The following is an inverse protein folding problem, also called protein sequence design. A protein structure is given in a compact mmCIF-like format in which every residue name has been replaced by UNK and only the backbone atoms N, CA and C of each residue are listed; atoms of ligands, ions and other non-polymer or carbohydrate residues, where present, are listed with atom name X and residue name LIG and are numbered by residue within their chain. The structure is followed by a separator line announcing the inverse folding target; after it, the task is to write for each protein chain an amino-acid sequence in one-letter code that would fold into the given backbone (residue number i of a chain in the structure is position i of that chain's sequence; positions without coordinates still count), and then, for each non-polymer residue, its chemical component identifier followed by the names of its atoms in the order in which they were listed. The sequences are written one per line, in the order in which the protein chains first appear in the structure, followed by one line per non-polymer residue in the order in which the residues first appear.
data_IF_806926857409
#
_entry.id   IF_806926857409
#
_cell.length_a   1.000
_cell.length_b   1.000
_cell.length_c   1.000
_cell.angle_alpha   90.00
_cell.angle_beta   90.00
_cell.angle_gamma   90.00
#
_symmetry.space_group_name_H-M   'P 1'
#
loop_
_entity.id
_entity.type
_entity.pdbx_description
1 polymer ?
#
# COMPACT_ATOMS: atom_id res chain seq x y z
N UNK A 1 4.05 -42.37 2.76
CA UNK A 1 5.02 -41.11 3.02
C UNK A 1 3.96 -39.82 2.46
N UNK A 2 2.74 -39.38 3.22
CA UNK A 2 2.00 -38.30 2.79
C UNK A 2 2.63 -36.96 3.13
N UNK A 3 3.94 -36.55 2.57
CA UNK A 3 4.01 -35.04 2.75
C UNK A 3 2.71 -33.97 2.50
N UNK A 4 2.22 -33.46 3.50
CA UNK A 4 1.11 -32.44 3.77
C UNK A 4 1.21 -31.12 2.28
N UNK A 5 0.34 -31.02 1.34
CA UNK A 5 -0.06 -30.07 0.64
C UNK A 5 -1.04 -29.28 1.16
N UNK A 6 -0.08 -28.50 2.08
CA UNK A 6 -0.29 -26.80 2.46
C UNK A 6 -0.39 -26.31 1.28
N UNK A 7 -1.78 -26.57 0.73
CA UNK A 7 -2.30 -25.28 0.08
C UNK A 7 -2.79 -24.08 0.78
N UNK A 8 -2.06 -23.14 1.22
CA UNK A 8 -2.43 -21.86 1.48
C UNK A 8 -1.86 -21.03 0.67
N UNK A 9 -2.91 -20.84 -0.11
CA UNK A 9 -2.59 -19.37 -1.26
C UNK A 9 -3.61 -18.80 -0.21
N UNK A 10 -2.79 -17.80 0.62
CA UNK A 10 -3.08 -16.82 1.49
C UNK A 10 -3.22 -15.37 0.18
N UNK A 11 -4.95 -15.60 -0.48
CA UNK A 11 -5.62 -14.97 -1.02
C UNK A 11 -5.45 -14.19 -0.23
N UNK A 12 -4.50 -13.02 0.19
CA UNK A 12 -5.39 -11.66 0.84
C UNK A 12 -5.90 -11.24 -0.57
N UNK A 13 -7.57 -11.55 -0.17
CA UNK A 13 -8.13 -10.90 -0.85
C UNK A 13 -8.54 -9.14 0.35
N UNK A 14 -7.93 -8.68 -0.37
CA UNK A 14 -8.29 -6.80 0.24
C UNK A 14 -9.67 -7.14 0.22
N UNK A 15 -10.09 -6.52 1.12
CA UNK A 15 -11.99 -6.36 1.40
C UNK A 15 -11.78 -5.94 0.20
N UNK A 16 -12.82 -6.26 -1.01
CA UNK A 16 -13.67 -5.45 -2.17
C UNK A 16 -14.37 -4.62 -1.18
N UNK A 17 -13.19 -2.92 -1.72
CA UNK A 17 -14.27 -1.74 -1.45
C UNK A 17 -15.37 -1.64 -2.21
N UNK A 18 -15.90 -2.95 -2.37
CA UNK A 18 -17.51 -2.45 -1.84
C UNK A 18 -17.47 -1.70 -0.65
N UNK A 19 -17.09 -0.73 -0.96
CA UNK A 19 -17.64 0.69 0.06
C UNK A 19 -19.20 0.63 -0.75
N UNK A 20 -20.00 -0.07 0.13
CA UNK A 20 -21.03 0.26 0.72
C UNK A 20 -21.55 1.87 0.97
N UNK A 21 -21.68 2.28 -0.05
CA UNK A 21 -22.03 3.72 0.16
C UNK A 21 -23.42 4.01 0.91
N UNK A 22 -23.08 4.48 2.52
CA UNK A 22 -24.39 4.22 3.39
C UNK A 22 -25.36 5.19 2.90
N UNK A 23 -26.50 4.90 3.09
CA UNK A 23 -27.72 5.83 2.78
C UNK A 23 -27.46 7.48 2.76
N UNK A 24 -26.79 7.28 4.10
CA UNK A 24 -26.83 8.85 4.59
C UNK A 24 -25.76 9.73 4.00
N UNK A 25 -25.26 9.73 2.73
CA UNK A 25 -24.87 10.77 1.85
C UNK A 25 -25.94 11.56 1.50
N UNK A 26 -25.73 12.69 2.02
CA UNK A 26 -26.68 13.62 2.35
C UNK A 26 -27.05 14.26 0.83
N UNK A 27 -26.76 14.10 -0.17
CA UNK A 27 -26.90 14.78 -1.19
C UNK A 27 -26.95 13.56 -2.60
N UNK A 28 -27.79 13.88 -3.38
CA UNK A 28 -27.55 13.45 -4.99
C UNK A 28 -26.30 13.25 -5.64
N UNK A 29 -25.53 14.81 -5.89
CA UNK A 29 -24.59 15.03 -6.11
C UNK A 29 -22.92 14.08 -5.57
N UNK A 30 -23.28 13.97 -4.14
CA UNK A 30 -21.95 13.75 -3.28
C UNK A 30 -22.48 12.35 -3.34
N UNK A 31 -23.55 11.24 -3.84
CA UNK A 31 -23.54 10.00 -3.94
C UNK A 31 -22.93 9.64 -5.48
N UNK A 32 -23.17 10.79 -6.35
CA UNK A 32 -22.58 10.29 -7.69
C UNK A 32 -20.97 10.59 -7.95
N UNK A 33 -20.32 11.20 -7.24
CA UNK A 33 -19.13 11.30 -6.81
C UNK A 33 -18.64 10.51 -6.17
N UNK A 34 -19.02 10.05 -4.87
CA UNK A 34 -18.54 8.85 -4.06
C UNK A 34 -18.31 7.66 -5.10
N UNK A 35 -19.41 7.11 -5.71
CA UNK A 35 -20.14 6.17 -6.46
C UNK A 35 -19.12 6.03 -7.90
N UNK A 36 -18.67 7.35 -8.74
CA UNK A 36 -17.26 7.65 -9.71
C UNK A 36 -16.24 7.37 -9.06
N UNK A 37 -16.10 7.47 -7.88
CA UNK A 37 -14.93 7.46 -7.58
C UNK A 37 -14.15 5.78 -7.25
N UNK A 38 -15.57 5.36 -6.29
CA UNK A 38 -15.14 3.96 -6.05
C UNK A 38 -14.82 2.80 -6.98
N UNK A 39 -15.46 3.47 -8.19
CA UNK A 39 -15.52 2.97 -9.72
C UNK A 39 -13.76 3.10 -10.59
N UNK A 40 -12.99 4.31 -10.11
CA UNK A 40 -12.25 4.63 -10.71
C UNK A 40 -10.92 3.98 -10.01
N UNK A 41 -11.14 4.07 -8.27
CA UNK A 41 -10.09 3.87 -7.29
C UNK A 41 -9.65 2.42 -7.64
N UNK A 42 -10.37 1.40 -7.77
CA UNK A 42 -10.02 -0.28 -8.10
C UNK A 42 -9.01 -0.43 -8.84
N UNK A 43 -9.25 0.09 -10.35
CA UNK A 43 -8.95 0.03 -11.31
C UNK A 43 -7.79 0.72 -11.39
N UNK A 44 -7.34 1.75 -10.77
CA UNK A 44 -5.90 2.65 -10.77
C UNK A 44 -5.05 1.92 -10.18
N UNK A 45 -5.82 1.33 -8.80
CA UNK A 45 -5.15 0.89 -7.38
C UNK A 45 -4.20 -1.09 -8.40
N UNK A 46 -5.01 -1.55 -9.10
CA UNK A 46 -4.98 -2.56 -9.73
C UNK A 46 -3.58 -2.33 -10.94
N UNK A 47 -4.23 -1.29 -11.69
CA UNK A 47 -3.17 -0.79 -12.77
C UNK A 47 -1.48 -0.61 -11.50
N UNK A 48 -1.81 0.65 -10.40
CA UNK A 48 -0.23 1.06 -10.14
C UNK A 48 0.36 -0.52 -9.68
N UNK A 49 -0.45 -1.66 -9.29
CA UNK A 49 0.34 -2.80 -8.18
C UNK A 49 1.12 -3.53 -9.38
N UNK A 50 0.81 -3.63 -10.87
CA UNK A 50 0.84 -4.28 -11.89
C UNK A 50 2.00 -3.96 -12.45
N UNK A 51 1.73 -2.29 -12.40
CA UNK A 51 3.26 -1.24 -12.79
C UNK A 51 4.71 -1.80 -11.53
N UNK A 52 4.19 -1.55 -10.59
CA UNK A 52 5.14 -1.72 -9.53
C UNK A 52 5.35 -3.12 -9.35
N UNK A 53 4.84 -3.84 -9.61
CA UNK A 53 5.70 -5.43 -9.85
C UNK A 53 5.91 -5.46 -11.01
N UNK A 54 6.29 -4.64 -12.06
CA UNK A 54 6.81 -4.98 -13.16
C UNK A 54 5.88 -5.91 -14.34
N UNK A 55 5.10 -6.44 -14.00
CA UNK A 55 3.95 -7.31 -14.95
C UNK A 55 3.38 -6.25 -15.63
N UNK A 56 3.13 -5.21 -15.64
CA UNK A 56 3.13 -4.35 -16.49
C UNK A 56 3.94 -3.15 -17.22
N UNK A 57 4.40 -2.48 -18.22
CA UNK A 57 5.03 -1.45 -18.72
C UNK A 57 4.45 -0.60 -18.44
N UNK A 58 5.06 0.67 -17.60
CA UNK A 58 4.77 2.00 -17.33
C UNK A 58 5.83 3.06 -18.28
N UNK A 59 5.05 3.87 -19.19
CA UNK A 59 5.87 5.14 -19.24
C UNK A 59 6.16 5.85 -18.60
N UNK A 60 5.95 6.35 -17.81
CA UNK A 60 5.82 7.02 -16.52
C UNK A 60 5.44 7.11 -15.21
N UNK A 61 6.36 6.01 -14.40
CA UNK A 61 5.81 5.21 -13.11
C UNK A 61 6.16 6.21 -11.91
N UNK A 62 6.50 7.35 -12.13
CA UNK A 62 6.04 8.46 -10.80
C UNK A 62 4.88 9.05 -10.99
N UNK A 63 4.41 9.66 -12.37
CA UNK A 63 3.01 9.99 -13.12
C UNK A 63 2.03 8.68 -12.51
N UNK A 64 2.16 7.60 -12.94
CA UNK A 64 1.13 6.58 -12.32
C UNK A 64 1.03 6.91 -10.70
N UNK A 65 1.93 6.89 -10.11
CA UNK A 65 1.53 6.84 -8.95
C UNK A 65 1.30 8.04 -8.01
N UNK A 66 1.61 9.15 -8.87
CA UNK A 66 1.48 10.78 -8.51
C UNK A 66 -0.21 10.72 -8.69
N UNK A 67 -0.45 10.27 -10.03
CA UNK A 67 -2.36 10.37 -10.74
C UNK A 67 -2.79 9.57 -9.22
N UNK A 68 -2.56 8.43 -8.84
CA UNK A 68 -3.19 7.37 -8.28
C UNK A 68 -3.09 8.40 -6.68
N UNK A 69 -2.32 8.50 -6.31
CA UNK A 69 -2.47 9.29 -4.51
C UNK A 69 -2.96 10.24 -5.03
N UNK A 70 -3.09 11.32 -5.74
CA UNK A 70 -3.74 12.09 -5.92
C UNK A 70 -5.69 11.75 -5.83
N UNK A 71 -5.24 10.92 -6.84
CA UNK A 71 -7.39 10.60 -7.41
C UNK A 71 -7.70 9.76 -5.96
N UNK A 72 -6.60 8.85 -4.95
CA UNK A 72 -7.33 8.27 -3.79
C UNK A 72 -6.88 9.27 -3.17
N UNK A 73 -6.46 9.93 -2.74
CA UNK A 73 -6.82 11.46 -1.91
C UNK A 73 -7.95 12.13 -1.14
N UNK A 74 -8.23 12.32 -2.71
CA UNK A 74 -9.60 13.32 -3.30
C UNK A 74 -10.93 12.26 -3.17
N UNK A 75 -10.50 11.31 -3.50
CA UNK A 75 -11.62 10.39 -3.61
C UNK A 75 -11.83 9.61 -1.72
N UNK A 76 -10.93 9.69 -0.97
CA UNK A 76 -11.27 9.38 0.49
C UNK A 76 -11.64 10.90 1.35
N UNK A 77 -11.47 11.80 0.92
CA UNK A 77 -11.98 12.96 1.39
C UNK A 77 -13.39 13.21 0.61
N UNK A 78 -14.11 12.87 -0.82
CA UNK A 78 -15.49 12.57 -0.64
C UNK A 78 -16.14 11.99 0.21
N UNK A 79 -15.33 10.36 0.16
CA UNK A 79 -15.95 9.22 0.94
C UNK A 79 -16.03 9.70 2.60
N UNK A 80 -15.28 10.34 2.99
CA UNK A 80 -14.98 10.95 4.47
C UNK A 80 -16.55 11.74 4.55
N UNK A 81 -16.94 12.86 3.73
CA UNK A 81 -17.90 13.36 3.71
C UNK A 81 -19.31 12.86 3.59
N UNK A 82 -19.48 11.54 3.27
CA UNK A 82 -20.80 10.48 3.02
C UNK A 82 -20.82 9.33 3.65
N UNK A 83 -19.50 8.78 4.26
CA UNK A 83 -19.73 7.50 5.50
C UNK A 83 -19.18 7.35 6.22
N UNK A 84 -18.74 8.40 7.10
CA UNK A 84 -17.82 8.76 8.31
C UNK A 84 -17.15 7.54 8.00
N UNK A 85 -15.83 7.70 7.20
CA UNK A 85 -14.77 7.38 6.96
C UNK A 85 -13.97 7.29 8.06
N UNK A 86 -12.74 7.01 8.38
CA UNK A 86 -12.04 7.35 9.76
C UNK A 86 -10.79 8.12 9.53
N UNK A 87 -11.10 9.56 9.66
CA UNK A 87 -9.93 10.26 9.17
C UNK A 87 -8.63 9.99 9.18
N UNK A 88 -8.52 8.85 10.05
CA UNK A 88 -6.56 8.13 10.00
C UNK A 88 -6.50 7.41 8.35
N UNK A 89 -7.89 7.13 7.90
CA UNK A 89 -7.50 6.84 6.46
C UNK A 89 -6.98 7.49 5.81
N UNK A 90 -7.00 8.82 5.49
CA UNK A 90 -6.63 10.17 5.02
C UNK A 90 -5.02 10.26 5.42
N UNK A 91 -4.66 9.69 6.39
CA UNK A 91 -3.43 10.14 6.68
C UNK A 91 -2.22 8.81 6.35
N UNK A 92 -3.21 7.49 6.35
CA UNK A 92 -2.32 6.05 6.10
C UNK A 92 -2.40 6.49 4.88
N UNK A 93 -3.01 6.72 3.66
CA UNK A 93 -3.02 6.60 2.61
C UNK A 93 -1.91 7.57 2.03
N UNK A 94 -1.41 8.34 2.65
CA UNK A 94 -0.26 9.65 2.40
C UNK A 94 0.91 8.94 2.85
N UNK A 95 0.76 7.79 3.55
CA UNK A 95 1.71 7.35 4.02
C UNK A 95 1.94 5.85 2.71
N UNK A 96 1.08 5.41 2.23
CA UNK A 96 1.32 5.06 0.82
C UNK A 96 2.00 5.18 0.34
N UNK A 97 1.20 6.42 -0.41
CA UNK A 97 1.88 7.11 -1.33
C UNK A 97 3.56 7.94 -1.27
N UNK A 98 4.03 8.14 0.06
CA UNK A 98 5.08 8.64 -0.09
C UNK A 98 5.91 6.89 0.07
N UNK A 99 5.48 5.87 0.70
CA UNK A 99 6.21 4.50 0.60
C UNK A 99 6.60 4.36 -1.34
N UNK A 100 5.14 3.67 -1.64
CA UNK A 100 5.31 3.89 -3.37
C UNK A 100 6.40 5.14 -4.13
N UNK A 101 6.51 6.05 -3.86
CA UNK A 101 6.98 7.48 -4.40
C UNK A 101 8.67 6.97 -3.68
N UNK A 102 9.05 6.54 -2.61
CA UNK A 102 10.22 6.13 -2.35
C UNK A 102 10.94 4.94 -2.60
N UNK A 103 9.92 4.03 -2.72
CA UNK A 103 10.01 2.46 -3.62
C UNK A 103 10.90 3.11 -5.11
N UNK A 104 9.98 4.03 -5.50
CA UNK A 104 10.19 4.01 -7.33
C UNK A 104 11.20 4.97 -7.77
N UNK A 105 11.37 6.29 -6.82
CA UNK A 105 12.45 7.09 -6.74
C UNK A 105 13.82 6.38 -5.87
N UNK A 106 13.76 6.37 -4.63
CA UNK A 106 15.13 6.31 -4.27
C UNK A 106 15.74 4.49 -4.59
N UNK A 107 14.78 3.55 -4.11
CA UNK A 107 15.04 2.14 -3.50
C UNK A 107 14.95 1.20 -5.00
N UNK A 108 14.29 1.78 -6.19
CA UNK A 108 14.06 0.40 -7.02
C UNK A 108 15.33 -0.17 -7.60
N UNK A 109 16.03 0.12 -7.35
CA UNK A 109 17.35 -0.45 -7.60
C UNK A 109 17.90 -1.65 -6.66
N UNK A 110 17.63 -1.23 -5.47
CA UNK A 110 17.86 -2.41 -4.07
C UNK A 110 16.32 -3.10 -4.52
N UNK A 111 15.16 -2.69 -4.66
CA UNK A 111 13.97 -3.07 -4.18
C UNK A 111 14.34 -4.49 -6.09
N UNK A 112 14.64 -4.01 -7.38
CA UNK A 112 14.68 -5.24 -7.89
C UNK A 112 15.38 -6.38 -7.70
N UNK A 113 17.11 -5.95 -6.82
CA UNK A 113 17.79 -7.29 -6.14
C UNK A 113 17.10 -7.61 -5.60
N UNK A 114 16.36 -7.88 -4.44
CA UNK A 114 15.43 -8.20 -3.39
C UNK A 114 14.05 -9.34 -4.27
N UNK A 115 13.77 -8.97 -5.08
CA UNK A 115 12.31 -9.47 -5.94
C UNK A 115 12.82 -10.55 -6.58
N UNK A 116 14.03 -11.77 -5.98
CA UNK A 116 14.57 -12.48 -6.80
C UNK A 116 13.31 -14.10 -7.18
N UNK A 117 12.24 -13.76 -6.43
CA UNK A 117 11.11 -14.94 -5.94
C UNK A 117 10.45 -14.37 -5.54
N UNK A 118 8.89 -14.62 -6.08
CA UNK A 118 6.99 -14.19 -5.45
C UNK A 118 6.96 -14.79 -4.32
N UNK A 119 7.39 -15.95 -4.33
CA UNK A 119 6.65 -16.75 -3.09
C UNK A 119 6.98 -16.38 -1.83
N UNK A 120 8.26 -15.50 -1.67
CA UNK A 120 8.58 -15.54 0.25
C UNK A 120 9.04 -13.77 0.46
N UNK A 121 8.49 -12.92 0.33
CA UNK A 121 9.21 -12.11 0.80
C UNK A 121 8.26 -10.93 1.42
N UNK A 122 8.35 -10.42 2.74
CA UNK A 122 7.80 -9.11 3.49
C UNK A 122 8.23 -8.07 2.37
N UNK A 123 9.18 -8.02 2.14
CA UNK A 123 9.15 -6.62 0.38
C UNK A 123 7.93 -6.58 -0.46
N UNK A 124 7.40 -7.49 -0.94
CA UNK A 124 6.29 -7.48 -1.46
C UNK A 124 5.18 -7.03 -0.22
N UNK A 125 5.01 -7.35 0.68
CA UNK A 125 4.09 -7.27 1.83
C UNK A 125 4.30 -6.10 2.11
N UNK A 126 5.36 -5.24 2.41
CA UNK A 126 5.69 -3.95 2.78
C UNK A 126 5.59 -2.85 1.54
N UNK A 127 5.79 -2.68 0.49
CA UNK A 127 5.64 -2.10 -0.56
C UNK A 127 4.74 -2.57 -1.70
N UNK A 128 4.06 -3.54 -1.80
CA UNK A 128 2.90 -3.88 -2.97
C UNK A 128 1.55 -3.78 -2.10
N UNK A 129 1.68 -4.33 -1.29
CA UNK A 129 0.71 -5.05 -0.46
C UNK A 129 0.29 -4.41 1.53
N UNK A 130 0.82 -2.92 1.51
CA UNK A 130 0.81 -2.47 3.14
C UNK A 130 -0.52 -3.21 3.79
N UNK A 131 -0.40 -3.96 4.33
CA UNK A 131 -1.60 -5.32 5.07
C UNK A 131 -1.92 -4.07 6.18
N UNK A 132 -0.80 -3.64 6.90
CA UNK A 132 -0.73 -2.64 8.07
C UNK A 132 -1.74 -1.57 8.00
N UNK A 133 -2.04 -1.15 6.99
CA UNK A 133 -3.33 0.02 6.55
C UNK A 133 -4.30 -0.45 7.07
N UNK A 134 -4.99 -1.11 6.81
CA UNK A 134 -6.36 -2.32 6.54
C UNK A 134 -6.22 -2.68 8.40
N UNK A 135 -5.55 -2.67 9.16
CA UNK A 135 -5.57 -3.67 10.17
C UNK A 135 -6.09 -2.33 11.14
N UNK A 136 -7.34 -2.47 11.31
CA UNK A 136 -8.04 -0.68 12.74
C UNK A 136 -7.39 -1.08 14.40
N UNK A 137 -7.01 -2.69 14.23
CA UNK A 137 -5.98 -2.47 15.57
C UNK A 137 -4.68 -1.76 15.71
N UNK A 138 -4.49 -0.34 16.50
CA UNK A 138 -3.34 0.38 16.41
C UNK A 138 -1.98 -0.45 16.29
N UNK A 139 -2.15 -1.39 17.81
CA UNK A 139 -1.09 -2.22 18.13
C UNK A 139 -0.25 -3.41 17.06
N UNK A 140 -1.53 -3.95 16.27
CA UNK A 140 -1.65 -4.98 15.52
C UNK A 140 -1.11 -4.15 14.28
N UNK A 141 -1.46 -3.15 13.98
CA UNK A 141 -0.85 -2.28 12.78
C UNK A 141 0.67 -2.36 13.07
N UNK A 142 0.77 -1.38 14.36
CA UNK A 142 2.23 -1.38 14.82
C UNK A 142 3.01 -2.39 14.32
N UNK A 143 2.87 -3.32 14.94
CA UNK A 143 3.56 -4.62 15.41
C UNK A 143 3.76 -5.10 13.75
N UNK A 144 2.68 -5.43 12.87
CA UNK A 144 2.91 -5.76 11.40
C UNK A 144 3.78 -4.53 10.75
N UNK A 145 3.63 -3.03 11.01
CA UNK A 145 4.23 -2.32 10.36
C UNK A 145 6.00 -2.54 10.80
N UNK A 146 6.62 -2.96 11.50
CA UNK A 146 7.52 -3.18 12.69
C UNK A 146 7.92 -3.89 11.98
N UNK A 147 7.59 -5.69 12.12
CA UNK A 147 8.04 -6.84 11.57
C UNK A 147 8.22 -6.88 10.39
N UNK A 148 7.32 -6.33 9.48
CA UNK A 148 7.77 -6.36 7.58
C UNK A 148 9.31 -5.10 7.16
N UNK A 149 8.94 -3.86 8.25
CA UNK A 149 10.26 -3.00 8.00
C UNK A 149 11.30 -3.89 8.54
N UNK A 150 11.39 -4.88 9.67
CA UNK A 150 12.66 -5.24 10.00
C UNK A 150 12.97 -6.14 9.39
N UNK A 151 12.42 -6.88 8.74
CA UNK A 151 12.72 -7.96 7.41
C UNK A 151 13.25 -7.35 6.06
N UNK A 152 12.61 -6.41 6.16
CA UNK A 152 13.13 -5.31 4.34
C UNK A 152 14.17 -4.96 4.57
N UNK A 153 14.44 -4.29 5.91
CA UNK A 153 16.07 -4.32 6.50
C UNK A 153 17.38 -5.09 6.24
N UNK A 154 16.64 -6.00 6.99
CA UNK A 154 17.59 -6.87 6.95
C UNK A 154 17.90 -7.81 5.56
N UNK A 155 17.18 -7.49 4.79
CA UNK A 155 17.25 -8.38 3.22
C UNK A 155 18.13 -7.14 2.66
N UNK A 156 17.59 -6.04 3.17
CA UNK A 156 18.59 -5.12 2.65
C UNK A 156 20.10 -4.37 2.31
N UNK A 157 20.62 -5.02 3.79
CA UNK A 157 21.76 -4.92 4.42
C UNK A 157 22.44 -6.19 3.55
N UNK A 158 21.68 -7.48 3.41
CA UNK A 158 22.49 -8.52 3.37
C UNK A 158 22.65 -8.82 1.57
N UNK A 159 21.83 -7.72 0.33
CA UNK A 159 21.31 -7.78 -0.98
C UNK A 159 21.65 -6.39 -1.32
N UNK A 160 21.97 -4.95 -0.39
CA UNK A 160 22.30 -4.19 -1.18
C UNK A 160 23.36 -3.11 -0.39
N UNK A 161 23.70 -2.06 -1.18
CA UNK A 161 24.73 -1.22 0.22
C UNK A 161 24.35 -0.82 1.13
N UNK A 162 25.31 -0.41 1.86
CA UNK A 162 24.71 0.38 3.38
C UNK A 162 23.98 1.83 3.18
N UNK A 163 24.19 2.49 1.86
CA UNK A 163 23.55 3.48 1.58
C UNK A 163 22.04 2.90 1.50
N UNK A 164 21.41 2.18 1.33
CA UNK A 164 20.24 1.82 0.92
C UNK A 164 19.34 1.06 2.13
N UNK A 165 20.18 0.43 2.95
CA UNK A 165 20.03 0.48 4.10
C UNK A 165 19.27 1.66 5.01
N UNK A 166 20.25 2.32 5.22
CA UNK A 166 20.31 4.06 5.90
C UNK A 166 19.22 4.36 5.42
N UNK A 167 18.69 4.75 3.94
CA UNK A 167 17.58 5.46 3.29
C UNK A 167 16.43 4.86 3.08
N UNK A 168 15.90 3.07 3.85
CA UNK A 168 15.36 2.23 4.13
C UNK A 168 15.04 2.60 5.65
N UNK A 169 16.11 2.72 6.64
CA UNK A 169 15.84 2.90 7.75
C UNK A 169 15.18 4.26 8.28
N UNK A 170 15.55 5.49 7.72
CA UNK A 170 14.85 6.66 7.68
C UNK A 170 13.38 6.58 7.16
N UNK A 171 13.20 6.32 6.36
CA UNK A 171 11.67 5.71 5.60
C UNK A 171 10.81 4.76 6.59
N UNK A 172 11.57 4.08 6.95
CA UNK A 172 10.97 3.17 8.08
C UNK A 172 10.44 3.76 9.07
N UNK A 173 11.21 4.80 9.85
CA UNK A 173 11.09 5.47 11.02
C UNK A 173 10.04 6.72 10.72
N UNK A 174 9.74 7.12 9.48
CA UNK A 174 8.90 8.35 8.91
C UNK A 174 7.95 7.40 8.84
N UNK A 175 7.88 6.21 8.01
CA UNK A 175 6.16 5.38 8.32
C UNK A 175 5.59 5.58 10.30
N UNK A 176 6.65 5.00 10.73
CA UNK A 176 6.49 4.63 11.88
C UNK A 176 5.89 5.53 12.48
N UNK A 177 6.42 7.21 12.73
CA UNK A 177 5.66 8.22 13.26
C UNK A 177 4.52 8.06 13.11
N UNK A 178 4.52 8.63 11.54
CA UNK A 178 3.11 8.81 10.87
C UNK A 178 2.16 7.91 10.94
N UNK A 179 1.98 6.43 11.25
CA UNK A 179 1.65 5.47 11.49
C UNK A 179 1.23 5.75 13.78
N UNK A 180 1.64 6.79 14.60
CA UNK A 180 1.82 7.01 15.86
C UNK A 180 2.05 5.46 16.44
N UNK A 181 3.66 4.63 15.68
CA UNK A 181 4.08 3.66 16.38
C UNK A 181 5.63 4.32 16.98
#
# INVERSE_FOLDING_TARGET
MLIRAFKSIVLISLPNFALLIPDNCFSSEIRNEARDCTNRLSPMLDNLKSVLAGTRKSSNLIKDITDFCDFSLKCYKTLQLCSGIDPNLITNLDGVCDMYSFKAKKFDGCYQKMTTSIEDNCVYSFFMTPVYINIPDKKQRCETLKSNGKCVQKKTESVCSKNYSKEFHDQLDDQLKRFLC
#
